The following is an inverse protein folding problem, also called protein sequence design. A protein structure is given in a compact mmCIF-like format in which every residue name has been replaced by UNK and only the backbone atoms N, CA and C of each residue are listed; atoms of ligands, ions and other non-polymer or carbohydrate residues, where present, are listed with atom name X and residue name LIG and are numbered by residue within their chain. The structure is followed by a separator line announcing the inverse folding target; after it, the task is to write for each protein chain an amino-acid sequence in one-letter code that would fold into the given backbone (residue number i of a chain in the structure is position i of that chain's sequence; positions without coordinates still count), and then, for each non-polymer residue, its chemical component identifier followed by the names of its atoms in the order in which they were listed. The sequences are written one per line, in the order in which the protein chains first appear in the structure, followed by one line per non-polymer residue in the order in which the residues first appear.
data_IF_108822826111
#
_entry.id   IF_108822826111
#
_cell.length_a   1.000
_cell.length_b   1.000
_cell.length_c   1.000
_cell.angle_alpha   90.00
_cell.angle_beta   90.00
_cell.angle_gamma   90.00
#
_symmetry.space_group_name_H-M   'P 1'
#
loop_
_entity.id
_entity.type
_entity.pdbx_description
1 polymer ?
#
# COMPACT_ATOMS: atom_id res chain seq x y z
N UNK A 1 -14.63 2.58 19.61
CA UNK A 1 -15.49 2.91 18.46
C UNK A 1 -16.46 1.88 18.39
N UNK A 2 -17.69 2.16 18.25
CA UNK A 2 -18.62 1.38 17.34
C UNK A 2 -18.94 0.96 16.04
N UNK A 3 -18.48 -0.55 15.45
CA UNK A 3 -18.23 -0.56 14.41
C UNK A 3 -19.72 -0.99 13.34
N UNK A 4 -19.56 -1.11 12.06
CA UNK A 4 -20.87 -1.58 11.12
C UNK A 4 -21.31 -2.78 12.19
N UNK A 5 -20.47 -3.91 12.55
CA UNK A 5 -21.32 -5.19 13.27
C UNK A 5 -22.04 -4.61 14.36
N UNK A 6 -21.63 -3.21 14.92
CA UNK A 6 -22.46 -2.75 16.03
C UNK A 6 -21.20 -2.95 17.33
N UNK A 7 -20.09 -3.75 17.10
CA UNK A 7 -18.97 -4.14 18.63
C UNK A 7 -18.36 -2.86 18.19
N UNK A 8 -18.07 -2.43 19.89
CA UNK A 8 -16.68 -1.70 20.12
C UNK A 8 -15.36 -2.30 20.04
N UNK A 9 -14.47 -1.36 19.01
CA UNK A 9 -13.29 -2.18 18.60
C UNK A 9 -12.50 -0.61 19.18
N UNK A 10 -11.14 -0.84 19.59
CA UNK A 10 -9.86 -0.69 20.12
C UNK A 10 -9.42 0.19 18.62
N UNK A 11 -8.72 1.04 18.54
CA UNK A 11 -7.76 1.51 17.10
C UNK A 11 -6.17 0.54 17.81
N UNK A 12 -6.26 -0.35 17.43
CA UNK A 12 -5.34 -1.33 17.28
C UNK A 12 -4.47 -1.72 15.81
N UNK A 13 -3.18 -2.22 15.75
CA UNK A 13 -3.10 -2.45 14.40
C UNK A 13 -3.41 -3.83 14.16
N UNK A 14 -4.13 -4.24 14.79
CA UNK A 14 -5.13 -5.74 14.17
C UNK A 14 -6.48 -5.53 14.08
N UNK A 15 -7.05 -4.82 14.27
CA UNK A 15 -7.92 -3.97 14.14
C UNK A 15 -8.13 -2.96 13.05
N UNK A 16 -6.64 -2.50 12.30
CA UNK A 16 -6.52 -1.97 11.49
C UNK A 16 -6.37 -2.49 10.08
N UNK A 17 -5.37 -3.46 9.94
CA UNK A 17 -5.28 -4.56 9.33
C UNK A 17 -6.95 -5.23 9.10
N UNK A 18 -7.45 -5.40 10.17
CA UNK A 18 -8.55 -6.22 9.51
C UNK A 18 -9.80 -5.27 8.71
N UNK A 19 -9.83 -3.65 8.96
CA UNK A 19 -10.59 -2.94 8.36
C UNK A 19 -10.05 -3.46 6.76
N UNK A 20 -9.19 -3.49 5.95
CA UNK A 20 -8.86 -3.76 4.99
C UNK A 20 -8.72 -5.29 4.30
N UNK A 21 -8.93 -6.02 5.54
CA UNK A 21 -9.48 -7.49 4.71
C UNK A 21 -10.98 -7.47 4.00
N UNK A 22 -10.56 -8.33 2.75
CA UNK A 22 -11.28 -8.36 1.97
C UNK A 22 -11.75 -7.35 1.11
N UNK A 23 -11.16 -6.24 1.05
CA UNK A 23 -11.22 -4.98 0.18
C UNK A 23 -11.04 -5.85 -1.47
N UNK A 24 -11.75 -5.09 -2.68
CA UNK A 24 -11.44 -5.78 -3.73
C UNK A 24 -10.41 -4.66 -4.17
N UNK A 25 -9.50 -4.91 -4.58
CA UNK A 25 -8.11 -4.60 -4.82
C UNK A 25 -8.63 -4.27 -6.33
N UNK A 26 -8.75 -2.90 -7.24
CA UNK A 26 -8.78 -2.53 -8.75
C UNK A 26 -7.41 -2.46 -9.35
N UNK A 27 -7.42 -3.08 -10.32
CA UNK A 27 -5.80 -2.53 -11.35
C UNK A 27 -5.35 -1.17 -10.80
N UNK A 28 -5.76 -0.36 -10.53
CA UNK A 28 -4.96 1.22 -10.46
C UNK A 28 -4.72 1.24 -9.04
N UNK A 29 -4.83 0.47 -8.03
CA UNK A 29 -5.01 0.09 -6.26
C UNK A 29 -5.54 0.90 -5.66
N UNK A 30 -6.51 1.93 -6.75
CA UNK A 30 -7.48 3.15 -5.96
C UNK A 30 -8.42 2.39 -4.91
N UNK A 31 -8.07 1.93 -3.95
CA UNK A 31 -9.01 0.93 -2.80
C UNK A 31 -9.86 2.36 -1.85
N UNK A 32 -10.66 2.46 -1.41
CA UNK A 32 -11.73 3.09 -0.36
C UNK A 32 -11.90 2.40 0.65
N UNK A 33 -11.25 2.37 1.91
CA UNK A 33 -11.83 1.94 3.21
C UNK A 33 -13.10 2.56 3.91
N UNK A 34 -14.11 2.61 3.39
CA UNK A 34 -15.41 2.61 3.89
C UNK A 34 -16.58 1.35 4.72
N UNK A 35 -16.29 1.84 5.66
CA UNK A 35 -17.21 1.29 7.27
C UNK A 35 -16.66 -0.43 6.99
N UNK A 36 -15.78 -1.11 7.08
CA UNK A 36 -15.54 -2.55 7.02
C UNK A 36 -16.30 -3.31 7.09
N UNK A 37 -16.56 -4.26 6.37
CA UNK A 37 -17.78 -5.13 7.46
C UNK A 37 -17.70 -6.50 8.39
N UNK A 38 -15.71 -6.24 8.52
CA UNK A 38 -15.29 -7.01 9.62
C UNK A 38 -15.71 -6.91 11.41
N UNK A 39 -16.04 -7.79 11.31
CA UNK A 39 -16.78 -7.67 12.75
C UNK A 39 -15.52 -7.05 14.17
N UNK A 40 -14.26 -7.41 13.93
CA UNK A 40 -12.59 -7.33 14.28
C UNK A 40 -12.90 -5.69 14.01
N UNK A 41 -12.80 -4.63 12.92
CA UNK A 41 -12.58 -3.45 12.05
C UNK A 41 -12.93 -2.47 12.77
N UNK A 42 -11.91 -1.61 13.00
CA UNK A 42 -11.93 -0.73 13.44
C UNK A 42 -12.45 0.52 12.39
N UNK A 43 -13.41 0.93 12.81
CA UNK A 43 -14.32 1.62 11.85
C UNK A 43 -13.44 3.04 11.19
N UNK A 44 -12.66 3.70 11.73
CA UNK A 44 -12.34 4.92 11.26
C UNK A 44 -10.53 4.37 10.95
N UNK A 45 -10.55 3.23 9.53
CA UNK A 45 -9.01 3.46 8.91
C UNK A 45 -9.12 3.52 7.49
N UNK A 46 -8.47 4.23 7.37
CA UNK A 46 -7.30 4.66 5.73
C UNK A 46 -6.61 3.99 5.72
N UNK A 47 -6.09 3.69 4.36
CA UNK A 47 -4.79 3.54 3.82
C UNK A 47 -4.05 5.20 3.45
N UNK A 48 -3.11 5.08 2.96
CA UNK A 48 -2.23 6.00 1.92
C UNK A 48 -1.72 5.40 0.81
N UNK A 49 -1.61 6.65 -0.57
CA UNK A 49 -0.72 6.17 -1.79
C UNK A 49 0.24 6.48 -1.59
N UNK A 50 1.47 5.98 -3.18
CA UNK A 50 2.07 6.48 -3.02
C UNK A 50 1.64 6.39 -5.21
N UNK A 51 1.56 7.19 -5.56
CA UNK A 51 1.75 8.01 -7.15
C UNK A 51 2.51 8.28 -8.16
N UNK A 52 3.15 7.24 -8.67
CA UNK A 52 4.16 7.33 -9.65
C UNK A 52 3.25 7.49 -11.27
N UNK A 53 4.22 8.22 -11.94
CA UNK A 53 4.61 7.55 -13.67
C UNK A 53 4.70 6.27 -13.39
N UNK A 54 4.18 5.34 -14.53
CA UNK A 54 5.05 3.90 -15.06
C UNK A 54 6.45 4.00 -15.46
N UNK A 55 6.72 5.12 -16.28
CA UNK A 55 7.65 5.33 -16.71
C UNK A 55 8.46 6.42 -16.24
N UNK A 56 9.15 6.59 -15.80
CA UNK A 56 9.62 7.61 -14.92
C UNK A 56 10.63 8.41 -15.56
N UNK A 57 11.76 8.17 -16.51
CA UNK A 57 12.22 8.79 -17.75
C UNK A 57 11.58 9.53 -18.17
N UNK A 58 10.62 8.61 -18.73
CA UNK A 58 9.81 9.70 -19.83
C UNK A 58 8.56 10.78 -19.24
N UNK A 59 8.73 10.34 -18.08
CA UNK A 59 7.93 11.05 -17.39
C UNK A 59 9.25 12.38 -17.07
N UNK A 60 10.29 12.40 -16.88
CA UNK A 60 11.22 13.30 -16.71
C UNK A 60 11.33 13.98 -15.09
N UNK A 61 11.61 12.43 -14.72
CA UNK A 61 11.92 12.46 -12.89
C UNK A 61 13.43 13.45 -12.81
N UNK A 62 13.33 14.47 -11.77
CA UNK A 62 14.59 14.99 -11.60
C UNK A 62 15.31 13.37 -11.21
N UNK A 63 16.41 13.82 -11.13
CA UNK A 63 17.86 13.17 -11.06
C UNK A 63 18.00 11.81 -11.96
N UNK A 64 16.80 12.06 -12.93
CA UNK A 64 17.24 10.77 -14.26
C UNK A 64 17.08 9.20 -13.81
N UNK A 65 17.45 8.47 -14.67
CA UNK A 65 17.93 7.19 -14.12
C UNK A 65 18.19 6.53 -13.28
N UNK A 66 18.86 7.40 -12.44
CA UNK A 66 19.15 6.65 -11.16
C UNK A 66 18.63 7.13 -10.00
N UNK A 67 17.83 8.16 -9.81
CA UNK A 67 16.38 8.70 -9.16
C UNK A 67 15.43 7.74 -9.29
N UNK A 68 14.90 7.19 -10.58
CA UNK A 68 14.21 6.39 -10.98
C UNK A 68 14.15 4.79 -10.37
N UNK A 69 15.50 4.30 -10.55
CA UNK A 69 15.64 3.03 -9.94
C UNK A 69 15.78 2.92 -8.20
N UNK A 70 16.21 4.31 -7.83
CA UNK A 70 15.89 4.39 -6.61
C UNK A 70 14.55 4.52 -6.03
N UNK A 71 13.68 5.00 -6.61
CA UNK A 71 12.35 4.79 -6.44
C UNK A 71 12.00 3.47 -6.79
N UNK A 72 12.15 2.97 -7.60
CA UNK A 72 11.75 1.21 -7.72
C UNK A 72 12.57 0.38 -6.29
N UNK A 73 13.99 0.59 -5.56
CA UNK A 73 14.35 -0.25 -4.85
C UNK A 73 13.29 0.68 -3.22
N UNK A 74 13.37 1.87 -3.34
CA UNK A 74 12.51 2.21 -1.95
C UNK A 74 11.26 1.39 -2.11
N UNK A 75 10.33 0.90 -3.29
CA UNK A 75 9.02 0.49 -3.25
C UNK A 75 9.40 -0.45 -2.84
N UNK A 76 10.19 -1.49 -3.52
CA UNK A 76 10.33 -2.88 -2.89
C UNK A 76 11.13 -3.36 -1.84
N UNK A 77 11.47 -2.39 -1.27
CA UNK A 77 11.84 -2.15 0.37
C UNK A 77 10.64 -2.26 0.95
N UNK A 78 9.85 -0.75 0.93
CA UNK A 78 8.62 -0.82 2.00
C UNK A 78 7.94 -1.73 1.90
N UNK A 79 7.52 -2.86 0.39
CA UNK A 79 6.43 -3.59 -0.01
C UNK A 79 7.20 -5.11 0.54
N UNK A 80 8.62 -5.37 1.18
CA UNK A 80 8.73 -6.43 1.54
C UNK A 80 9.11 -6.06 3.66
N UNK A 81 10.34 -6.30 3.50
CA UNK A 81 10.81 -6.19 4.82
C UNK A 81 10.91 -4.33 5.52
N UNK A 82 10.35 -3.47 4.97
CA UNK A 82 9.85 -2.61 5.71
C UNK A 82 8.46 -2.84 6.27
N UNK A 83 7.70 -3.30 5.61
CA UNK A 83 6.36 -3.85 7.00
C UNK A 83 6.71 -4.10 7.78
N UNK A 84 7.38 -4.94 8.50
CA UNK A 84 8.09 -5.29 9.36
C UNK A 84 8.23 -3.96 10.52
N UNK A 85 8.36 -2.69 10.36
CA UNK A 85 9.13 -1.68 11.01
C UNK A 85 7.72 -1.05 11.22
N UNK A 86 6.82 -0.86 10.71
CA UNK A 86 5.64 -0.15 10.77
C UNK A 86 5.27 0.17 11.97
N UNK A 87 4.99 -0.89 12.60
CA UNK A 87 4.30 -0.97 14.20
C UNK A 87 5.19 0.20 15.00
N UNK A 88 6.24 0.46 14.44
CA UNK A 88 7.19 1.10 15.27
C UNK A 88 6.62 2.54 15.61
N UNK A 89 5.91 2.84 14.18
CA UNK A 89 5.48 4.42 13.73
C UNK A 89 3.96 3.89 13.89
N UNK A 90 3.30 2.99 14.59
CA UNK A 90 1.45 2.78 14.89
C UNK A 90 1.20 2.46 12.94
N UNK A 91 1.44 2.68 12.15
CA UNK A 91 1.15 1.74 10.88
C UNK A 91 1.14 0.07 11.04
N UNK A 92 -0.18 -0.24 10.51
CA UNK A 92 -0.65 -1.55 10.67
C UNK A 92 0.11 -1.92 8.73
N UNK A 93 0.69 -3.13 9.01
CA UNK A 93 0.69 -4.11 7.46
C UNK A 93 -0.46 -3.97 7.10
N UNK A 94 0.31 -4.20 5.33
CA UNK A 94 -0.85 -4.16 4.52
C UNK A 94 -1.19 -5.83 4.40
N UNK A 95 -2.58 -5.73 4.12
CA UNK A 95 -3.27 -7.45 4.21
C UNK A 95 -2.86 -8.37 2.74
N UNK A 96 -2.22 -9.42 2.61
CA UNK A 96 -1.76 -9.73 1.41
C UNK A 96 -2.36 -10.07 0.52
N UNK A 97 -3.37 -9.45 0.06
CA UNK A 97 -4.50 -9.41 -1.49
C UNK A 97 -4.13 -7.85 -1.53
N UNK A 98 -3.49 -6.70 -0.71
CA UNK A 98 -3.20 -5.69 -1.16
C UNK A 98 -1.46 -5.49 -1.30
N UNK A 99 -0.88 -6.45 -0.80
CA UNK A 99 0.49 -6.08 -0.44
C UNK A 99 0.78 -6.80 -1.85
N UNK A 100 0.57 -7.61 -2.46
CA UNK A 100 0.88 -8.94 -3.80
C UNK A 100 0.50 -7.48 -4.80
N UNK A 101 -0.66 -7.19 -4.55
CA UNK A 101 -1.20 -6.08 -5.70
C UNK A 101 -0.38 -4.80 -6.08
N UNK A 102 -0.17 -4.45 -5.16
CA UNK A 102 1.19 -3.35 -4.56
C UNK A 102 2.55 -3.73 -5.42
N UNK A 103 3.18 -4.83 -4.80
CA UNK A 103 4.46 -5.60 -5.48
C UNK A 103 4.34 -5.37 -7.00
N UNK A 104 2.86 -6.13 -7.56
CA UNK A 104 3.00 -6.25 -9.08
C UNK A 104 2.82 -5.11 -9.50
N UNK A 105 2.16 -3.88 -9.40
CA UNK A 105 2.39 -2.59 -9.71
C UNK A 105 3.46 -2.07 -9.64
N UNK A 106 4.77 -2.27 -8.58
CA UNK A 106 5.85 -2.25 -8.40
C UNK A 106 7.16 -2.22 -9.14
N UNK A 107 6.56 -3.69 -9.83
CA UNK A 107 7.46 -4.36 -11.06
C UNK A 107 7.36 -3.96 -11.59
N UNK A 108 6.12 -3.29 -12.67
CA UNK A 108 5.62 -2.49 -13.58
C UNK A 108 6.20 -1.22 -13.68
N UNK A 109 7.31 -0.95 -13.20
CA UNK A 109 8.09 0.58 -12.88
C UNK A 109 8.88 0.67 -14.08
N UNK A 110 9.52 1.66 -14.80
CA UNK A 110 10.30 1.81 -16.41
C UNK A 110 10.69 2.72 -16.66
N UNK A 111 11.85 2.78 -16.95
CA UNK A 111 12.51 3.97 -17.37
C UNK A 111 13.27 3.74 -18.90
N UNK A 112 12.17 4.70 -19.57
CA UNK A 112 12.41 4.70 -21.06
C UNK A 112 12.10 3.80 -21.75
N UNK A 113 10.91 2.79 -21.40
CA UNK A 113 10.70 1.77 -21.76
C UNK A 113 10.94 0.62 -20.96
N UNK A 114 12.33 0.50 -20.54
CA UNK A 114 12.77 -0.62 -19.78
C UNK A 114 12.51 -0.59 -18.21
N UNK A 115 12.50 -1.85 -17.91
CA UNK A 115 12.09 -2.00 -16.59
C UNK A 115 13.38 -1.57 -15.54
N UNK A 116 12.32 -1.20 -14.56
CA UNK A 116 13.24 -0.84 -12.84
C UNK A 116 12.59 -1.71 -12.15
N UNK A 117 11.76 -2.09 -12.28
CA UNK A 117 10.92 -2.68 -10.80
C UNK A 117 11.54 -3.98 -10.64
N UNK A 118 12.32 -4.26 -9.70
CA UNK A 118 13.49 -5.09 -9.02
C UNK A 118 14.12 -4.92 -7.57
#
# INVERSE_FOLDING_TARGET
MKNKAGQFVSPTLESTTAAAEGVTVPANLGIKIKNPSSPKAYPITSQTFIISNRDLCKAGVPGGEGAAKGLGKLLAYGLSEGQSILSQADYAQLPASILEKSKAAAAGLQCNGSSIGG
#
